data_IF_103299620837
#
_entry.id   IF_103299620837
#
_cell.length_a   1.000
_cell.length_b   1.000
_cell.length_c   1.000
_cell.angle_alpha   90.00
_cell.angle_beta   90.00
_cell.angle_gamma   90.00
#
_symmetry.space_group_name_H-M   'P 1'
#
loop_
_entity.id
_entity.type
_entity.pdbx_description
1 polymer ?
#
# COMPACT_ATOMS: atom_id res chain seq x y z
N UNK A 1 11.85 11.95 -3.77
CA UNK A 1 10.71 12.12 -4.25
C UNK A 1 9.79 11.02 -2.76
N UNK A 2 8.89 10.76 -2.24
CA UNK A 2 7.99 10.02 -1.51
C UNK A 2 8.06 8.12 -1.71
N UNK A 3 7.57 7.99 -2.96
CA UNK A 3 7.42 6.75 -3.31
C UNK A 3 8.76 6.34 -3.34
N UNK A 4 10.05 7.22 -4.16
CA UNK A 4 11.40 6.73 -3.98
C UNK A 4 11.91 6.03 -2.79
N UNK A 5 11.47 7.36 -1.34
CA UNK A 5 11.68 6.87 -0.34
C UNK A 5 11.25 6.16 0.71
N UNK A 6 9.87 5.44 0.65
CA UNK A 6 9.60 4.48 0.95
C UNK A 6 9.71 3.14 0.31
N UNK A 7 10.30 3.20 -0.57
CA UNK A 7 11.13 2.20 -1.77
C UNK A 7 12.10 1.92 -1.25
N UNK A 8 13.15 2.53 -0.48
CA UNK A 8 14.60 2.37 -0.15
C UNK A 8 14.30 1.80 1.67
N UNK A 9 13.50 2.45 2.27
CA UNK A 9 12.82 2.03 3.42
C UNK A 9 12.18 0.38 3.44
N UNK A 10 11.39 0.25 2.10
CA UNK A 10 11.11 -1.00 2.66
C UNK A 10 12.06 -2.48 2.04
N UNK A 11 12.71 -2.15 1.45
CA UNK A 11 14.29 -2.63 0.74
C UNK A 11 14.98 -3.12 1.55
N UNK A 12 15.03 -1.89 2.53
CA UNK A 12 16.31 -2.28 3.82
C UNK A 12 15.45 -3.06 4.76
N UNK A 13 14.44 -3.05 5.01
CA UNK A 13 13.51 -4.22 5.74
C UNK A 13 13.31 -5.54 5.34
N UNK A 14 12.47 -5.19 4.06
CA UNK A 14 12.12 -6.60 3.40
C UNK A 14 12.84 -7.38 2.82
N UNK A 15 13.75 -6.69 2.01
CA UNK A 15 14.71 -7.38 1.01
C UNK A 15 13.98 -8.34 0.46
N UNK A 16 14.50 -9.28 0.04
CA UNK A 16 13.88 -10.28 -1.13
C UNK A 16 12.36 -10.08 -0.89
N UNK A 17 12.01 -10.74 0.42
CA UNK A 17 10.46 -10.28 0.49
C UNK A 17 9.71 -9.41 -0.09
N UNK A 18 10.14 -8.52 -0.97
CA UNK A 18 9.68 -7.26 -0.90
C UNK A 18 9.16 -7.61 -2.64
N UNK A 19 8.19 -7.06 -3.06
CA UNK A 19 7.80 -7.29 -4.38
C UNK A 19 6.46 -6.44 -4.95
N UNK A 20 6.85 -6.08 -6.16
CA UNK A 20 6.54 -5.31 -7.35
C UNK A 20 5.24 -5.71 -8.16
N UNK A 21 4.03 -5.61 -7.18
CA UNK A 21 2.73 -6.40 -8.08
C UNK A 21 1.83 -5.55 -9.59
N UNK A 22 1.93 -6.09 -10.86
CA UNK A 22 1.38 -5.32 -11.55
C UNK A 22 1.11 -6.56 -12.22
N UNK A 23 -0.28 -6.81 -12.52
CA UNK A 23 -0.68 -7.51 -13.19
C UNK A 23 -2.35 -7.00 -14.37
N UNK A 24 -1.78 -7.55 -15.53
CA UNK A 24 -2.66 -6.46 -16.47
C UNK A 24 -3.72 -7.87 -16.78
N UNK A 25 -3.67 -8.90 -16.23
CA UNK A 25 -4.81 -9.73 -16.61
C UNK A 25 -6.21 -9.58 -15.24
N UNK A 26 -5.29 -9.09 -14.19
CA UNK A 26 -6.62 -8.90 -12.69
C UNK A 26 -6.58 -7.49 -13.12
N UNK A 27 -6.05 -6.61 -13.58
CA UNK A 27 -5.87 -4.80 -13.53
C UNK A 27 -5.41 -4.41 -11.84
N UNK A 28 -4.64 -5.01 -11.57
CA UNK A 28 -4.15 -4.71 -10.38
C UNK A 28 -2.42 -4.20 -10.85
N UNK A 29 -2.47 -2.76 -9.63
CA UNK A 29 -1.00 -2.37 -9.92
C UNK A 29 -0.98 -1.56 -8.55
N UNK A 30 -0.40 -1.86 -8.04
CA UNK A 30 -0.07 -2.12 -6.24
C UNK A 30 2.05 -1.90 -6.02
N UNK A 31 2.15 -0.57 -5.86
CA UNK A 31 3.66 -0.15 -5.55
C UNK A 31 3.94 -1.33 -4.68
N UNK A 32 4.05 -1.84 -3.74
CA UNK A 32 5.29 -2.47 -2.73
C UNK A 32 4.13 -3.75 -2.34
N UNK A 33 4.44 -5.11 -2.39
CA UNK A 33 3.70 -6.13 -1.90
C UNK A 33 4.22 -6.84 -0.78
N UNK A 34 4.40 -7.18 0.49
CA UNK A 34 5.21 -8.50 0.68
C UNK A 34 4.29 -9.78 1.40
N UNK A 35 4.28 -10.37 0.62
CA UNK A 35 3.54 -11.22 0.58
C UNK A 35 3.70 -12.27 2.15
N UNK A 36 4.63 -12.21 2.68
CA UNK A 36 5.36 -12.74 3.93
C UNK A 36 4.19 -11.98 4.97
N UNK A 37 4.58 -10.77 4.66
CA UNK A 37 3.47 -9.98 5.86
C UNK A 37 2.09 -10.09 5.88
N UNK A 38 1.92 -10.08 4.59
CA UNK A 38 0.23 -9.99 4.14
C UNK A 38 0.02 -8.69 4.02
N UNK A 39 1.22 -7.89 3.42
CA UNK A 39 1.09 -6.10 3.46
C UNK A 39 1.00 -5.67 1.93
N UNK A 40 0.54 -4.81 2.08
CA UNK A 40 0.10 -4.39 0.48
C UNK A 40 -0.03 -2.77 0.64
N UNK A 41 1.01 -1.87 0.21
CA UNK A 41 1.09 -0.48 0.13
C UNK A 41 1.01 -0.01 -1.01
N UNK A 42 0.25 1.09 -1.06
CA UNK A 42 0.48 2.53 -1.95
C UNK A 42 0.59 3.49 -1.83
N UNK A 43 1.60 4.32 -3.16
CA UNK A 43 2.29 5.58 -2.35
C UNK A 43 1.22 6.26 -2.99
N UNK A 44 0.59 7.46 -2.57
CA UNK A 44 0.05 8.64 -3.48
C UNK A 44 0.40 9.90 -2.90
N UNK A 45 0.92 10.62 -3.81
CA UNK A 45 0.91 12.39 -3.42
C UNK A 45 0.20 13.15 -2.88
N UNK A 46 -1.54 12.63 -3.24
CA UNK A 46 -2.47 13.50 -2.80
C UNK A 46 -3.71 12.68 -2.64
N UNK A 47 -4.16 12.50 -1.47
CA UNK A 47 -5.43 11.67 -1.50
C UNK A 47 -6.56 11.60 -1.61
N UNK A 48 -6.42 12.84 -1.71
CA UNK A 48 -7.88 13.78 -2.53
C UNK A 48 -7.84 13.61 -4.03
N UNK A 49 -8.93 13.43 -4.24
CA UNK A 49 -9.92 13.84 -5.69
C UNK A 49 -9.33 12.50 -6.90
N UNK A 50 -8.28 12.94 -7.83
CA UNK A 50 -8.94 11.63 -9.19
C UNK A 50 -7.83 10.37 -8.88
N UNK A 51 -6.31 10.65 -7.86
CA UNK A 51 -5.83 9.05 -7.52
C UNK A 51 -6.08 8.34 -6.50
N UNK A 52 -7.27 9.05 -5.65
CA UNK A 52 -7.51 7.93 -4.61
C UNK A 52 -8.29 6.93 -4.93
N UNK A 53 -9.28 7.48 -5.49
CA UNK A 53 -10.16 5.87 -6.18
C UNK A 53 -9.40 5.00 -6.72
N UNK A 54 -8.32 5.00 -7.57
CA UNK A 54 -7.73 4.06 -8.27
C UNK A 54 -6.85 3.27 -7.38
N UNK A 55 -6.64 4.13 -6.27
CA UNK A 55 -5.39 3.42 -5.34
C UNK A 55 -6.54 2.38 -4.53
N UNK A 56 -7.25 3.06 -4.25
CA UNK A 56 -8.49 2.24 -3.48
C UNK A 56 -8.92 0.91 -3.79
N UNK A 57 -9.06 1.46 -5.40
CA UNK A 57 -9.76 0.21 -6.32
C UNK A 57 -8.54 -1.07 -6.16
N UNK A 58 -7.38 -0.78 -6.40
CA UNK A 58 -6.23 -1.85 -6.58
C UNK A 58 -5.87 -2.39 -5.45
N UNK A 59 -6.40 -1.58 -4.28
CA UNK A 59 -6.23 -2.44 -3.15
C UNK A 59 -7.46 -3.59 -2.26
N UNK A 60 -8.11 -2.97 -2.59
CA UNK A 60 -9.65 -3.68 -2.75
C UNK A 60 -9.44 -4.65 -3.25
N UNK A 61 -9.08 -5.11 -4.62
CA UNK A 61 -9.11 -6.14 -5.84
C UNK A 61 -8.17 -7.21 -5.29
N UNK A 62 -6.59 -6.47 -4.72
CA UNK A 62 -5.76 -7.44 -4.33
C UNK A 62 -6.55 -8.35 -2.85
N UNK A 63 -7.11 -7.64 -2.49
CA UNK A 63 -7.99 -8.04 -0.78
C UNK A 63 -8.79 -8.70 -1.12
N UNK A 64 -9.58 -9.13 -2.44
CA UNK A 64 -10.39 -9.84 -2.85
C UNK A 64 -9.56 -11.24 -3.52
N UNK A 65 -8.86 -11.10 -4.28
CA UNK A 65 -8.63 -12.73 -4.37
C UNK A 65 -6.90 -13.02 -3.96
N UNK A 66 -6.46 -12.06 -2.94
CA UNK A 66 -5.66 -13.02 -2.00
C UNK A 66 -5.90 -12.78 -0.44
N UNK A 67 -6.10 -13.83 -0.20
CA UNK A 67 -6.51 -14.32 1.31
C UNK A 67 -5.76 -13.90 2.84
N UNK A 68 -4.47 -14.07 2.06
CA UNK A 68 -3.32 -13.94 2.81
C UNK A 68 -3.36 -12.62 3.03
N UNK A 69 -3.36 -11.17 2.54
CA UNK A 69 -3.36 -10.03 3.05
C UNK A 69 -4.18 -9.81 4.87
N UNK A 70 -3.27 -8.88 4.90
CA UNK A 70 -3.98 -8.36 6.39
C UNK A 70 -3.82 -7.56 7.06
N UNK A 71 -2.76 -6.62 5.58
CA UNK A 71 -2.77 -5.39 6.28
C UNK A 71 -2.93 -3.96 4.78
N UNK A 72 -3.39 -3.66 4.71
CA UNK A 72 -3.34 -2.90 3.34
C UNK A 72 -3.25 -0.87 4.22
N UNK A 73 -2.22 -0.63 3.15
CA UNK A 73 -2.01 0.99 3.37
C UNK A 73 -2.10 1.98 2.54
N UNK A 74 -1.93 2.72 2.61
CA UNK A 74 -2.09 4.09 1.31
C UNK A 74 -1.23 5.10 1.90
N UNK A 75 0.12 5.24 1.60
CA UNK A 75 1.15 6.27 2.22
C UNK A 75 0.90 7.69 1.67
N UNK A 76 1.01 8.76 2.50
CA UNK A 76 0.11 9.48 1.31
C UNK A 76 0.97 11.01 2.97
N UNK A 77 0.32 11.77 2.48
CA UNK A 77 0.76 13.17 4.03
C UNK A 77 -0.09 13.32 4.71
N UNK A 78 -1.43 13.11 4.25
CA UNK A 78 -2.33 12.95 5.47
C UNK A 78 -2.20 11.45 5.64
N UNK A 79 -3.52 11.36 7.08
CA UNK A 79 -3.67 10.42 8.06
C UNK A 79 -5.29 10.03 7.94
N UNK A 80 -5.48 8.91 7.95
CA UNK A 80 -6.84 8.42 8.38
C UNK A 80 -6.98 7.00 8.08
N UNK A 81 -8.23 6.71 8.13
CA UNK A 81 -9.21 4.87 7.52
C UNK A 81 -9.73 5.13 6.76
N UNK A 82 -10.01 4.57 6.03
CA UNK A 82 -10.71 4.21 4.88
C UNK A 82 -11.63 2.62 4.73
N UNK A 83 -12.67 2.75 5.00
CA UNK A 83 -13.16 1.37 5.41
C UNK A 83 -14.45 1.12 3.44
N UNK A 84 -14.53 0.43 3.32
CA UNK A 84 -14.99 -0.13 2.07
C UNK A 84 -15.28 -1.28 1.47
N UNK A 85 -16.91 -2.05 1.56
CA UNK A 85 -16.84 -3.16 1.51
C UNK A 85 -16.49 -4.35 2.64
N UNK A 86 -16.79 -3.86 3.59
CA UNK A 86 -15.72 -4.58 4.76
C UNK A 86 -14.35 -5.00 4.94
N UNK A 87 -14.12 -3.82 4.20
CA UNK A 87 -12.10 -4.07 4.22
C UNK A 87 -11.61 -2.62 4.66
N UNK A 88 -10.99 -2.89 5.34
CA UNK A 88 -10.16 -1.72 6.29
C UNK A 88 -8.96 -1.20 5.54
N UNK A 89 -8.82 -0.07 5.37
CA UNK A 89 -7.53 0.81 3.92
C UNK A 89 -6.92 1.65 5.33
N UNK A 90 -5.62 1.66 6.10
CA UNK A 90 -5.20 2.46 6.55
C UNK A 90 -4.66 3.75 6.25
N UNK A 91 -4.66 5.02 5.96
CA UNK A 91 -3.73 6.32 5.32
C UNK A 91 -3.07 6.72 6.47
N UNK A 92 -1.76 6.91 6.15
CA UNK A 92 -0.77 7.41 6.92
C UNK A 92 0.70 7.96 6.24
N UNK A 93 0.99 8.64 6.85
CA UNK A 93 2.11 10.12 6.15
C UNK A 93 3.27 9.19 6.25
N UNK A 94 4.16 9.31 5.20
CA UNK A 94 5.45 8.61 5.31
C UNK A 94 6.40 8.86 6.45
N UNK A 95 6.27 9.73 6.83
CA UNK A 95 7.40 9.81 8.14
C UNK A 95 6.65 9.46 9.27
N UNK A 96 5.37 8.38 9.64
CA UNK A 96 4.90 7.97 10.10
C UNK A 96 4.88 6.73 10.58
N UNK A 97 4.77 6.00 9.16
CA UNK A 97 4.91 4.80 8.37
C UNK A 97 6.53 4.35 8.43
N UNK A 98 7.12 5.44 8.02
CA UNK A 98 8.52 5.13 8.61
C UNK A 98 9.10 4.74 9.61
N UNK A 99 8.98 5.38 10.83
CA UNK A 99 8.92 5.20 12.27
C UNK A 99 8.39 4.65 13.28
N UNK A 100 6.64 3.88 12.50
CA UNK A 100 6.48 2.82 12.91
C UNK A 100 6.02 1.63 12.76
N UNK A 101 5.98 1.22 11.08
CA UNK A 101 5.77 0.41 10.61
C UNK A 101 7.31 0.08 10.44
N UNK A 102 8.37 0.23 9.64
CA UNK A 102 9.32 -0.17 9.73
C UNK A 102 10.53 0.07 10.05
N UNK A 103 10.14 0.92 11.32
CA UNK A 103 11.80 1.12 12.36
C UNK A 103 11.67 -0.17 13.27
#
# INVERSE_FOLDING_TARGET
>A
MLENEVAVAMRDVFGEGLHYLKSSKHGIDVDFYVPEQGLAVQVAYSPSESAKPREIGNLLKLARIDESIRRLLIVTKEEGEIVEGGIRIEVKPAWKFLLQDLA
#
